data_IF_531210802750
#
_entry.id   IF_531210802750
#
_cell.length_a   1.000
_cell.length_b   1.000
_cell.length_c   1.000
_cell.angle_alpha   90.00
_cell.angle_beta   90.00
_cell.angle_gamma   90.00
#
_symmetry.space_group_name_H-M   'P 1'
#
loop_
_entity.id
_entity.type
_entity.pdbx_description
1 polymer ?
#
# COMPACT_ATOMS: atom_id res chain seq x y z
N UNK A 1 -4.85 15.95 16.68
CA UNK A 1 -4.10 15.81 15.74
C UNK A 1 -3.47 14.51 15.14
N UNK A 2 -4.14 14.45 13.68
CA UNK A 2 -3.82 13.76 13.42
C UNK A 2 -3.05 13.04 13.00
N UNK A 3 -2.49 11.48 12.92
CA UNK A 3 -0.85 10.60 13.62
C UNK A 3 -0.41 10.88 11.55
N UNK A 4 0.40 11.59 11.89
CA UNK A 4 1.51 11.74 10.91
C UNK A 4 1.55 10.29 10.01
N UNK A 5 2.08 9.55 11.15
CA UNK A 5 2.70 8.06 10.09
C UNK A 5 1.48 7.46 9.55
N UNK A 6 -0.12 7.68 9.57
CA UNK A 6 -0.92 6.89 9.20
C UNK A 6 -1.26 7.45 7.93
N UNK A 7 -1.51 6.26 6.68
CA UNK A 7 -2.05 6.76 5.61
C UNK A 7 -3.29 7.11 5.13
N UNK A 8 -3.43 7.98 4.50
CA UNK A 8 -4.93 8.99 3.83
C UNK A 8 -5.14 8.64 2.30
N UNK A 9 -6.75 8.29 2.49
CA UNK A 9 -6.96 8.17 1.34
C UNK A 9 -7.30 9.24 0.74
N UNK A 10 -8.18 9.14 -0.87
CA UNK A 10 -7.82 7.82 -1.12
C UNK A 10 -6.00 7.52 -1.61
N UNK A 11 -5.81 6.22 -1.83
CA UNK A 11 -4.89 5.73 -2.13
C UNK A 11 -4.93 5.55 -3.60
N UNK A 12 -3.73 6.11 -4.50
CA UNK A 12 -3.51 5.97 -6.22
C UNK A 12 -2.50 4.78 -6.36
N UNK A 13 -2.44 3.90 -7.60
CA UNK A 13 -1.57 3.27 -8.13
C UNK A 13 -1.13 3.79 -9.31
N UNK A 14 0.54 3.19 -9.13
CA UNK A 14 1.18 3.39 -10.66
C UNK A 14 1.66 1.99 -10.89
N UNK A 15 1.42 1.66 -12.48
CA UNK A 15 1.61 0.49 -12.80
C UNK A 15 2.99 0.59 -12.85
N UNK A 16 3.87 -0.36 -12.62
CA UNK A 16 5.27 -0.61 -12.49
C UNK A 16 5.76 -1.61 -13.95
N UNK A 17 4.90 -2.16 -14.48
CA UNK A 17 4.75 -3.23 -15.22
C UNK A 17 3.62 -4.21 -15.27
N UNK A 18 3.95 -5.51 -15.88
CA UNK A 18 2.66 -6.50 -16.17
C UNK A 18 2.71 -6.88 -14.54
N UNK A 19 3.46 -7.06 -13.76
CA UNK A 19 3.19 -7.23 -12.63
C UNK A 19 3.56 -7.16 -11.24
N UNK A 20 3.80 -5.37 -11.16
CA UNK A 20 3.71 -4.96 -9.92
C UNK A 20 3.28 -3.29 -10.40
N UNK A 21 3.00 -2.63 -9.05
CA UNK A 21 2.46 -1.48 -8.97
C UNK A 21 3.24 -0.66 -7.50
N UNK A 22 2.81 0.26 -7.52
CA UNK A 22 3.65 1.38 -6.42
C UNK A 22 2.06 1.72 -6.03
N UNK A 23 2.36 1.90 -4.92
CA UNK A 23 0.79 2.55 -3.74
C UNK A 23 0.74 3.65 -3.36
N UNK A 24 0.87 4.68 -3.29
CA UNK A 24 0.70 6.19 -2.69
C UNK A 24 -0.64 6.68 -2.04
N UNK A 25 -0.39 7.72 -0.94
CA UNK A 25 -1.21 8.02 -0.30
C UNK A 25 -2.07 9.17 -0.89
N UNK A 26 -2.90 9.71 -0.22
CA UNK A 26 -2.81 10.96 -0.90
C UNK A 26 -2.09 12.37 -0.43
N UNK A 27 -1.52 12.21 0.54
CA UNK A 27 -0.01 12.69 0.34
C UNK A 27 1.16 12.90 -0.92
N UNK A 28 0.49 11.62 -1.74
CA UNK A 28 1.77 11.31 -2.74
C UNK A 28 2.85 10.04 -1.83
N UNK A 29 2.83 9.80 -0.79
CA UNK A 29 3.72 9.04 0.03
C UNK A 29 3.64 7.63 -0.50
N UNK A 30 4.96 6.97 -0.92
CA UNK A 30 5.23 6.05 -1.44
C UNK A 30 4.73 4.94 0.00
N UNK A 31 3.43 3.96 -0.04
CA UNK A 31 3.51 3.50 1.36
C UNK A 31 3.50 1.74 1.13
N UNK A 32 3.55 1.69 -0.32
CA UNK A 32 3.05 0.27 -0.55
C UNK A 32 3.57 -0.26 -2.01
N UNK A 33 3.11 -1.59 -2.47
CA UNK A 33 3.20 -1.49 -3.66
C UNK A 33 2.69 -3.50 -3.90
N UNK A 34 2.08 -3.59 -5.07
CA UNK A 34 0.68 -4.70 -5.28
C UNK A 34 1.61 -5.41 -6.17
N UNK A 35 1.88 -6.60 -6.32
CA UNK A 35 2.40 -8.05 -7.02
C UNK A 35 2.04 -8.54 -7.01
N UNK A 36 1.29 -9.12 -8.35
CA UNK A 36 1.21 -10.10 -8.70
C UNK A 36 1.58 -11.58 -8.83
N UNK A 37 1.28 -12.44 -7.77
CA UNK A 37 1.87 -13.94 -7.53
C UNK A 37 0.95 -14.69 -7.95
N UNK A 38 1.04 -15.55 -8.67
CA UNK A 38 -0.14 -16.76 -8.47
C UNK A 38 -1.84 -16.20 -8.58
N UNK A 39 -2.24 -15.10 -9.32
CA UNK A 39 -3.19 -14.50 -10.27
C UNK A 39 -3.77 -13.77 -9.47
N UNK A 40 -2.86 -13.55 -8.11
CA UNK A 40 -3.88 -12.28 -7.19
C UNK A 40 -2.35 -11.41 -6.74
N UNK A 41 -2.94 -10.24 -6.50
CA UNK A 41 -2.56 -9.24 -6.28
C UNK A 41 -2.25 -9.15 -4.81
N UNK A 42 -0.57 -9.24 -4.20
CA UNK A 42 -0.24 -9.08 -2.95
C UNK A 42 0.27 -8.15 -2.14
N UNK A 43 -0.63 -7.26 -1.40
CA UNK A 43 -0.16 -5.81 -1.10
C UNK A 43 1.56 -5.83 0.08
N UNK A 44 2.30 -5.28 -0.68
CA UNK A 44 4.16 -5.49 0.23
C UNK A 44 3.97 -4.02 0.57
N UNK A 45 3.78 -4.05 2.67
CA UNK A 45 3.68 -2.20 2.62
C UNK A 45 5.03 -1.95 2.83
N UNK A 46 5.33 -0.93 2.90
CA UNK A 46 6.53 -0.09 3.01
C UNK A 46 6.88 0.79 3.65
N UNK A 47 7.68 0.95 4.43
CA UNK A 47 8.01 2.66 5.01
C UNK A 47 9.72 2.82 4.78
N UNK A 48 9.90 3.98 5.35
CA UNK A 48 11.34 4.65 5.13
C UNK A 48 11.49 4.62 6.67
N UNK A 49 13.03 4.39 6.99
CA UNK A 49 13.57 5.11 8.01
C UNK A 49 14.21 6.13 7.99
N UNK A 50 14.74 6.86 9.27
CA UNK A 50 15.61 8.12 9.12
C UNK A 50 16.64 8.09 8.04
N UNK A 51 17.02 7.30 7.45
CA UNK A 51 18.18 7.56 6.34
C UNK A 51 17.45 7.34 5.17
N UNK A 52 16.12 7.64 4.72
CA UNK A 52 15.38 7.14 3.54
C UNK A 52 15.32 5.92 3.11
N UNK A 53 15.65 4.63 3.71
CA UNK A 53 15.67 3.66 3.13
C UNK A 53 14.53 2.73 3.42
N UNK A 54 14.22 2.17 2.59
CA UNK A 54 13.07 1.32 2.26
C UNK A 54 13.01 0.20 3.33
N UNK A 55 11.94 0.34 4.69
CA UNK A 55 11.87 -0.83 5.00
C UNK A 55 10.25 -2.13 4.88
N UNK A 56 10.68 -2.78 4.56
CA UNK A 56 9.99 -3.53 3.88
C UNK A 56 8.89 -4.44 4.84
N UNK A 57 7.86 -4.19 4.95
CA UNK A 57 6.51 -4.67 5.99
C UNK A 57 6.33 -3.59 6.74
N UNK A 58 7.24 -2.40 6.51
CA UNK A 58 6.53 -1.59 7.78
C UNK A 58 6.06 -0.53 6.97
N UNK A 59 6.16 0.58 8.16
CA UNK A 59 5.43 2.26 7.23
C UNK A 59 4.22 2.34 7.81
N UNK A 60 2.81 3.09 7.53
CA UNK A 60 1.45 3.36 7.91
C UNK A 60 0.60 2.20 7.28
N UNK A 61 0.80 1.57 6.28
CA UNK A 61 -0.28 0.45 6.35
C UNK A 61 0.43 -0.83 6.72
N UNK A 62 1.35 -0.78 7.68
CA UNK A 62 1.75 -2.14 7.68
C UNK A 62 1.19 -3.16 8.21
N UNK A 63 0.34 -2.94 9.05
CA UNK A 63 -1.03 -3.73 9.18
C UNK A 63 -1.72 -4.44 8.51
N UNK A 64 -1.41 -3.77 7.06
CA UNK A 64 -1.98 -4.33 5.77
C UNK A 64 -1.13 -5.51 5.00
N UNK A 65 0.17 -5.58 5.33
CA UNK A 65 0.85 -6.14 4.64
C UNK A 65 0.66 -7.65 4.41
N UNK A 66 0.55 -8.54 3.46
CA UNK A 66 0.42 -9.52 2.96
C UNK A 66 -0.78 -9.67 2.21
N UNK A 67 -1.82 -8.49 2.32
CA UNK A 67 -3.48 -8.25 2.02
C UNK A 67 -3.29 -8.32 0.54
N UNK A 68 -4.46 -9.51 0.09
CA UNK A 68 -4.63 -10.06 -1.05
C UNK A 68 -5.58 -9.43 -1.52
N UNK A 69 -5.86 -9.16 -3.11
CA UNK A 69 -6.76 -9.05 -3.84
C UNK A 69 -6.79 -9.47 -5.45
N UNK A 70 -7.66 -9.48 -5.68
CA UNK A 70 -7.97 -10.57 -6.95
C UNK A 70 -8.21 -9.72 -8.13
N UNK A 71 -7.64 -8.32 -7.70
CA UNK A 71 -8.06 -7.53 -9.16
C UNK A 71 -7.52 -5.72 -8.46
N UNK A 72 -6.60 -5.44 -10.15
CA UNK A 72 -6.40 -3.76 -9.13
C UNK A 72 -8.01 -3.11 -9.08
N UNK A 73 -8.84 -3.13 -8.91
CA UNK A 73 -9.60 -2.11 -8.64
C UNK A 73 -9.43 -1.61 -7.36
N UNK A 74 -9.49 -0.33 -7.77
CA UNK A 74 -8.88 1.15 -7.05
C UNK A 74 -9.81 1.30 -5.51
N UNK A 75 -11.09 0.72 -5.45
CA UNK A 75 -12.09 1.17 -4.56
C UNK A 75 -11.96 0.04 -4.08
N UNK A 76 -11.82 -1.68 -4.57
CA UNK A 76 -11.01 -2.54 -3.10
C UNK A 76 -10.28 -2.64 -2.71
N UNK A 77 -9.16 -1.79 -3.34
CA UNK A 77 -7.73 -1.67 -2.48
C UNK A 77 -8.24 -0.65 -1.67
N UNK A 78 -8.30 0.76 -2.16
CA UNK A 78 -8.80 1.53 -0.79
C UNK A 78 -9.70 1.01 0.26
N UNK A 79 -10.28 0.35 0.02
CA UNK A 79 -11.59 -0.27 0.84
C UNK A 79 -10.95 -1.59 2.11
N UNK A 80 -9.53 -2.65 1.31
CA UNK A 80 -9.37 -2.98 1.78
C UNK A 80 -7.81 -2.82 3.03
N UNK A 81 -7.09 -1.94 2.47
CA UNK A 81 -5.96 -1.03 2.92
C UNK A 81 -6.37 0.31 4.32
N UNK A 82 -7.42 0.48 3.45
CA UNK A 82 -8.02 2.15 4.74
C UNK A 82 -8.64 1.42 5.93
N UNK A 83 -9.60 0.39 5.82
CA UNK A 83 -10.38 0.21 6.79
C UNK A 83 -9.84 -0.34 7.81
N UNK A 84 -10.27 0.27 8.64
CA UNK A 84 -9.46 -0.01 10.24
C UNK A 84 -10.43 -1.49 10.60
N UNK A 85 -10.15 -2.23 11.10
CA UNK A 85 -10.51 -3.43 11.51
C UNK A 85 -11.65 -3.38 12.97
N UNK A 86 -12.57 -3.57 13.14
CA UNK A 86 -13.00 -2.89 14.76
C UNK A 86 -12.42 -3.31 15.87
#
# INVERSE_FOLDING_TARGET
>A
MPDASAARGPLTISRQGDLACSVFDEQGRHVGNLKLINAVWKFKAIGYDEHSRIVPGGGPLTYRHNTLFASLNIDDINAGLLHKSP
#
